data_IF_363247577918
#
_entry.id   IF_363247577918
#
_cell.length_a   1.000
_cell.length_b   1.000
_cell.length_c   1.000
_cell.angle_alpha   90.00
_cell.angle_beta   90.00
_cell.angle_gamma   90.00
#
_symmetry.space_group_name_H-M   'P 1'
#
loop_
_entity.id
_entity.type
_entity.pdbx_description
1 polymer ?
#
# COMPACT_ATOMS: atom_id res chain seq x y z
N UNK A 1 29.00 8.59 4.29
CA UNK A 1 27.53 8.81 4.15
C UNK A 1 27.34 8.40 2.50
N UNK A 2 27.18 6.71 2.39
CA UNK A 2 25.88 6.52 1.28
C UNK A 2 24.93 6.93 1.80
N UNK A 3 24.27 7.83 1.55
CA UNK A 3 22.91 8.31 1.18
C UNK A 3 21.95 7.46 0.14
N UNK A 4 21.33 6.37 0.18
CA UNK A 4 20.48 5.37 -0.61
C UNK A 4 19.82 6.58 -1.19
N UNK A 5 19.56 6.78 -2.37
CA UNK A 5 18.72 7.87 -3.29
C UNK A 5 17.16 7.73 -2.70
N UNK A 6 16.57 9.01 -2.11
CA UNK A 6 15.54 9.29 -2.03
C UNK A 6 14.51 9.01 -3.04
N UNK A 7 13.32 8.18 -3.30
CA UNK A 7 12.86 7.53 -4.77
C UNK A 7 12.37 8.69 -5.12
N UNK A 8 12.64 9.39 -6.69
CA UNK A 8 12.28 10.30 -7.20
C UNK A 8 10.94 10.28 -7.69
N UNK A 9 10.56 8.96 -7.02
CA UNK A 9 8.76 8.53 -7.63
C UNK A 9 8.38 7.93 -6.90
N UNK A 10 7.38 8.08 -7.04
CA UNK A 10 6.07 7.18 -5.92
C UNK A 10 5.91 6.08 -6.57
N UNK A 11 6.29 4.94 -5.39
CA UNK A 11 5.74 3.12 -5.62
C UNK A 11 4.25 3.26 -5.62
N UNK A 12 3.65 2.86 -6.26
CA UNK A 12 2.03 2.15 -6.41
C UNK A 12 2.36 0.42 -5.80
N UNK A 13 1.99 0.93 -4.73
CA UNK A 13 1.53 -0.58 -3.98
C UNK A 13 -0.18 -1.01 -3.86
N UNK A 14 -0.45 -2.35 -5.12
CA UNK A 14 -1.36 -2.59 -5.06
C UNK A 14 -1.97 -4.10 -4.45
N UNK A 15 -2.72 -3.50 -3.45
CA UNK A 15 -3.47 -4.83 -2.24
C UNK A 15 -5.21 -4.75 -2.95
N UNK A 16 -5.27 -4.67 -3.88
CA UNK A 16 -6.37 -5.79 -4.48
C UNK A 16 -6.75 -6.60 -4.08
N UNK A 17 -5.67 -7.58 -3.94
CA UNK A 17 -5.86 -9.32 -3.94
C UNK A 17 -5.96 -9.49 -2.75
N UNK A 18 -5.59 -9.25 -1.95
CA UNK A 18 -5.36 -9.33 -0.37
C UNK A 18 -6.67 -8.52 0.73
N UNK A 19 -6.21 -7.04 0.73
CA UNK A 19 -6.79 -6.12 1.57
C UNK A 19 -8.59 -5.86 0.81
N UNK A 20 -8.34 -5.62 -0.40
CA UNK A 20 -9.60 -5.57 -1.26
C UNK A 20 -10.53 -6.51 -1.49
N UNK A 21 -10.21 -8.15 -1.36
CA UNK A 21 -10.63 -8.99 -1.47
C UNK A 21 -11.87 -9.49 0.34
N UNK A 22 -11.32 -8.42 1.22
CA UNK A 22 -11.74 -8.25 2.65
C UNK A 22 -13.32 -7.76 2.53
N UNK A 23 -13.56 -6.97 1.64
CA UNK A 23 -14.62 -6.11 1.56
C UNK A 23 -15.40 -7.21 1.18
N UNK A 24 -16.86 -7.24 2.01
CA UNK A 24 -18.08 -8.36 2.17
C UNK A 24 -18.67 -8.59 0.45
N UNK A 25 -18.65 -9.65 0.53
CA UNK A 25 -19.46 -9.91 -1.07
C UNK A 25 -18.39 -10.23 -2.21
N UNK A 26 -17.06 -9.56 -1.77
CA UNK A 26 -15.93 -9.38 -3.03
C UNK A 26 -14.47 -11.17 -3.07
N UNK A 27 -15.52 -12.33 -2.64
CA UNK A 27 -14.28 -13.07 -2.63
C UNK A 27 -14.05 -13.67 -3.74
N UNK A 28 -12.35 -13.88 -4.11
CA UNK A 28 -12.44 -14.29 -5.36
C UNK A 28 -11.66 -15.65 -5.46
N UNK A 29 -11.77 -16.52 -6.51
CA UNK A 29 -11.17 -17.44 -6.55
C UNK A 29 -9.79 -17.72 -7.32
N UNK A 30 -9.17 -18.40 -7.18
CA UNK A 30 -7.55 -18.16 -7.52
C UNK A 30 -7.43 -17.88 -8.91
N UNK A 31 -7.79 -18.43 -9.66
CA UNK A 31 -8.49 -17.69 -11.31
C UNK A 31 -8.63 -16.77 -11.63
N UNK A 32 -9.52 -16.08 -10.67
CA UNK A 32 -9.99 -14.94 -10.42
C UNK A 32 -8.60 -13.78 -10.06
N UNK A 33 -8.13 -14.23 -9.30
CA UNK A 33 -7.06 -13.26 -8.20
C UNK A 33 -6.04 -13.40 -9.99
N UNK A 34 -5.81 -14.54 -10.43
CA UNK A 34 -4.50 -14.54 -11.60
C UNK A 34 -5.29 -13.84 -12.61
N UNK A 35 -5.96 -13.31 -13.07
CA UNK A 35 -6.69 -12.80 -14.19
C UNK A 35 -6.53 -11.49 -13.94
N UNK A 36 -6.18 -10.66 -12.63
CA UNK A 36 -6.47 -9.52 -11.80
C UNK A 36 -5.15 -9.20 -11.88
N UNK A 37 -4.26 -10.38 -11.42
CA UNK A 37 -2.64 -9.85 -11.19
C UNK A 37 -2.47 -9.51 -12.50
N UNK A 38 -2.46 -10.26 -13.77
CA UNK A 38 -1.94 -9.84 -15.12
C UNK A 38 -2.49 -8.96 -15.62
N UNK A 39 -4.02 -7.85 -15.27
CA UNK A 39 -3.77 -6.71 -15.27
C UNK A 39 -3.40 -5.80 -15.10
N UNK A 40 -3.17 -5.84 -13.41
CA UNK A 40 -2.31 -4.96 -12.23
C UNK A 40 -0.54 -4.89 -13.28
N UNK A 41 -0.45 -6.05 -12.97
CA UNK A 41 0.87 -6.05 -14.33
C UNK A 41 1.27 -5.45 -15.29
N UNK A 42 0.36 -5.26 -16.17
CA UNK A 42 -0.04 -4.77 -17.48
C UNK A 42 -0.61 -2.89 -17.02
N UNK A 43 -1.19 -2.79 -16.16
CA UNK A 43 -1.40 -1.54 -15.08
C UNK A 43 0.11 -1.12 -14.93
N UNK A 44 1.21 -2.23 -14.37
CA UNK A 44 2.43 -1.18 -14.08
C UNK A 44 2.44 -0.84 -12.63
N UNK A 45 1.63 -1.59 -11.89
CA UNK A 45 1.79 -1.23 -10.61
C UNK A 45 3.21 -1.99 -10.14
N UNK A 46 4.09 -1.44 -9.00
CA UNK A 46 5.26 -1.50 -8.46
C UNK A 46 5.02 -2.85 -8.00
N UNK A 47 4.18 -2.75 -6.70
CA UNK A 47 4.02 -4.09 -6.12
C UNK A 47 2.43 -4.56 -5.85
N UNK A 48 2.62 -5.66 -5.90
CA UNK A 48 1.09 -6.87 -5.89
C UNK A 48 1.25 -7.29 -4.37
N UNK A 49 0.12 -6.73 -3.55
CA UNK A 49 0.28 -7.89 -2.33
C UNK A 49 -0.74 -8.80 -2.68
N UNK A 50 -0.51 -10.10 -3.27
CA UNK A 50 -1.00 -11.08 -4.07
C UNK A 50 -2.20 -12.23 -2.45
N UNK A 51 -1.30 -12.02 -1.44
CA UNK A 51 -2.94 -12.89 -0.16
C UNK A 51 -1.89 -12.50 0.95
N UNK A 52 -2.42 -13.46 1.84
CA UNK A 52 -1.97 -13.76 3.06
C UNK A 52 -1.62 -15.17 2.89
N UNK A 53 -0.30 -15.75 2.65
CA UNK A 53 -0.11 -16.80 2.52
C UNK A 53 -0.51 -18.05 3.49
N UNK A 54 -0.48 -17.30 5.07
CA UNK A 54 -0.68 -18.20 5.69
C UNK A 54 -2.40 -18.68 6.52
N UNK A 55 -2.97 -17.88 6.24
CA UNK A 55 -4.41 -17.91 5.98
C UNK A 55 -5.20 -18.86 5.41
N UNK A 56 -4.83 -19.45 4.96
CA UNK A 56 -5.40 -20.39 3.85
C UNK A 56 -4.66 -20.92 3.04
N UNK A 57 -4.82 -22.16 2.49
CA UNK A 57 -4.14 -23.18 1.21
C UNK A 57 -4.24 -22.92 0.13
N UNK A 58 -5.63 -21.96 -0.11
CA UNK A 58 -6.19 -21.19 -1.51
C UNK A 58 -5.29 -19.86 -1.07
N UNK A 59 -5.39 -19.18 -0.58
CA UNK A 59 -4.18 -17.90 -0.36
C UNK A 59 -2.35 -18.64 -0.84
N UNK A 60 -2.06 -19.27 0.03
CA UNK A 60 -0.98 -19.98 -0.39
C UNK A 60 -0.46 -20.41 -1.65
N UNK A 61 -1.88 -20.93 -2.81
CA UNK A 61 -1.66 -21.73 -3.59
C UNK A 61 -1.95 -20.22 -4.69
N UNK A 62 -2.95 -19.15 -4.33
CA UNK A 62 -3.04 -17.94 -5.31
C UNK A 62 -2.00 -17.16 -4.95
N UNK A 63 -0.76 -17.00 -4.03
CA UNK A 63 0.47 -16.03 -4.53
C UNK A 63 1.46 -16.73 -5.01
N UNK A 64 1.55 -18.54 -4.60
CA UNK A 64 2.34 -19.23 -5.51
C UNK A 64 2.21 -18.68 -6.99
N UNK A 65 0.65 -18.90 -7.63
CA UNK A 65 0.60 -19.03 -9.06
C UNK A 65 1.08 -17.35 -9.71
N UNK A 66 0.41 -16.52 -8.75
CA UNK A 66 0.84 -15.07 -8.99
C UNK A 66 2.35 -14.59 -9.20
N UNK A 67 3.51 -15.31 -7.86
CA UNK A 67 4.48 -15.24 -7.95
C UNK A 67 5.21 -15.51 -9.76
N UNK A 68 4.74 -16.90 -10.03
CA UNK A 68 4.80 -17.67 -11.44
C UNK A 68 4.75 -17.20 -12.35
N UNK A 69 3.63 -16.32 -12.19
CA UNK A 69 2.96 -16.04 -13.41
C UNK A 69 3.49 -14.56 -13.91
N UNK A 70 3.33 -13.85 -13.01
CA UNK A 70 3.57 -12.10 -13.05
C UNK A 70 4.92 -11.47 -12.13
N UNK A 71 4.96 -12.43 -11.58
CA UNK A 71 6.61 -11.95 -10.46
C UNK A 71 8.01 -12.20 -11.73
N UNK A 72 8.17 -11.86 -12.86
CA UNK A 72 8.99 -12.02 -13.35
C UNK A 72 10.10 -10.63 -13.50
N UNK A 73 10.90 -10.80 -14.02
CA UNK A 73 11.68 -10.29 -14.16
C UNK A 73 11.83 -8.32 -14.73
N UNK A 74 11.10 -8.61 -15.69
CA UNK A 74 10.44 -7.34 -16.14
C UNK A 74 8.93 -7.13 -15.25
N UNK A 75 8.49 -7.93 -14.47
CA UNK A 75 7.27 -7.66 -13.59
C UNK A 75 7.62 -6.92 -12.52
N UNK A 76 5.84 -6.94 -11.71
CA UNK A 76 6.34 -6.15 -10.82
C UNK A 76 6.58 -7.17 -9.05
N UNK A 77 7.14 -6.18 -8.32
CA UNK A 77 7.58 -7.25 -6.56
C UNK A 77 5.93 -7.59 -6.36
N UNK A 78 6.50 -9.08 -6.44
CA UNK A 78 4.89 -9.66 -5.34
C UNK A 78 5.23 -10.02 -3.88
N UNK A 79 4.43 -9.29 -3.36
CA UNK A 79 4.53 -9.31 -1.50
C UNK A 79 3.39 -10.18 -0.87
N UNK A 80 3.69 -11.15 -0.10
CA UNK A 80 3.22 -11.65 0.72
C UNK A 80 3.02 -11.35 2.33
N UNK A 81 1.81 -11.05 2.94
CA UNK A 81 1.46 -10.31 3.90
C UNK A 81 1.81 -11.64 5.20
N UNK A 82 2.50 -11.32 5.95
CA UNK A 82 2.45 -12.14 7.35
C UNK A 82 2.32 -11.61 8.80
N UNK A 83 1.68 -12.10 9.74
CA UNK A 83 1.94 -11.68 10.98
C UNK A 83 3.14 -11.59 11.08
N UNK A 84 3.83 -10.94 12.28
CA UNK A 84 5.02 -11.53 13.58
C UNK A 84 5.47 -12.59 13.53
N UNK A 85 5.57 -13.69 13.09
CA UNK A 85 5.11 -15.01 13.43
C UNK A 85 6.51 -15.74 12.78
N UNK A 86 7.04 -16.62 12.96
CA UNK A 86 8.13 -17.40 12.40
C UNK A 86 7.04 -18.36 11.30
N UNK A 87 5.83 -18.85 11.55
CA UNK A 87 5.37 -19.76 10.88
C UNK A 87 4.54 -19.12 9.64
N UNK A 88 4.22 -18.05 9.86
CA UNK A 88 3.14 -16.71 9.21
C UNK A 88 4.77 -16.24 7.84
N UNK A 89 5.44 -15.95 8.63
CA UNK A 89 6.72 -15.88 7.71
C UNK A 89 7.24 -16.75 6.63
N UNK A 90 7.58 -17.94 7.48
CA UNK A 90 8.10 -19.07 6.52
C UNK A 90 6.95 -19.14 5.45
N UNK A 91 5.47 -19.41 5.52
CA UNK A 91 4.47 -19.49 4.52
C UNK A 91 4.74 -18.74 3.67
N UNK A 92 4.78 -17.24 3.62
CA UNK A 92 5.01 -16.16 2.88
C UNK A 92 5.96 -16.09 1.94
N UNK A 93 7.50 -16.87 2.67
CA UNK A 93 8.58 -16.66 1.82
C UNK A 93 8.78 -18.04 0.89
N UNK A 94 7.76 -18.88 1.83
CA UNK A 94 7.50 -20.30 0.43
C UNK A 94 6.45 -19.90 -0.78
N UNK A 95 5.83 -19.44 -0.31
CA UNK A 95 4.64 -18.96 -1.67
C UNK A 95 5.20 -18.30 -2.49
N UNK A 96 6.20 -17.03 -2.32
CA UNK A 96 6.61 -16.31 -2.64
C UNK A 96 8.41 -16.55 -3.35
N UNK A 97 8.64 -17.98 -3.15
CA UNK A 97 9.97 -18.50 -4.38
C UNK A 97 9.57 -18.46 -5.61
N UNK A 98 8.77 -18.31 -6.14
CA UNK A 98 8.73 -18.45 -8.11
C UNK A 98 9.31 -17.08 -8.54
N UNK A 99 8.78 -16.06 -7.74
CA UNK A 99 9.10 -14.48 -7.79
C UNK A 99 10.70 -14.21 -8.01
N UNK A 100 10.58 -13.90 -9.45
CA UNK A 100 12.08 -12.78 -9.72
C UNK A 100 12.48 -11.98 -8.49
N UNK A 101 10.97 -11.07 -8.22
CA UNK A 101 10.98 -10.11 -7.18
C UNK A 101 10.46 -10.25 -5.94
N UNK A 102 10.37 -10.69 -4.91
CA UNK A 102 9.49 -10.65 -3.71
C UNK A 102 9.93 -10.11 -2.39
N UNK A 103 8.62 -9.55 -1.94
CA UNK A 103 8.42 -8.81 -0.52
C UNK A 103 7.95 -9.76 0.32
N UNK A 104 8.35 -9.72 1.52
CA UNK A 104 7.61 -10.07 2.13
C UNK A 104 7.31 -8.65 3.58
N UNK A 105 5.48 -8.47 3.46
CA UNK A 105 5.07 -7.39 4.34
C UNK A 105 4.50 -7.92 5.52
N UNK A 106 5.66 -7.60 6.59
CA UNK A 106 5.01 -8.43 8.06
C UNK A 106 4.91 -7.32 9.16
N UNK A 107 3.83 -7.74 9.94
CA UNK A 107 3.02 -6.77 10.89
C UNK A 107 2.96 -6.91 12.52
N UNK A 108 2.52 -5.90 13.29
CA UNK A 108 2.22 -6.04 14.62
C UNK A 108 1.64 -4.87 14.63
N UNK A 109 0.75 -4.94 15.64
CA UNK A 109 -0.15 -3.66 16.31
C UNK A 109 0.69 -3.24 17.36
N UNK A 110 0.97 -1.68 17.61
CA UNK A 110 2.12 -0.95 18.49
C UNK A 110 1.18 0.28 19.15
N UNK A 111 -0.37 0.25 19.38
CA UNK A 111 -1.07 1.07 19.64
C UNK A 111 -1.42 0.14 21.26
N UNK A 112 -1.49 1.07 22.19
CA UNK A 112 -1.73 0.48 23.54
C UNK A 112 -2.91 -0.57 23.72
N UNK A 113 -4.11 -0.04 23.04
CA UNK A 113 -5.58 -0.65 23.27
C UNK A 113 -5.37 -2.16 22.40
N UNK A 114 -4.62 -1.80 21.64
CA UNK A 114 -4.00 -3.06 20.41
C UNK A 114 -3.24 -3.90 21.42
N UNK A 115 -2.31 -3.61 22.23
CA UNK A 115 -0.84 -4.39 23.17
C UNK A 115 -2.11 -4.88 24.13
N UNK A 116 -2.69 -4.20 24.75
CA UNK A 116 -3.30 -4.41 26.21
C UNK A 116 -4.12 -5.52 26.02
N UNK A 117 -5.42 -5.40 24.76
CA UNK A 117 -6.84 -5.80 24.94
C UNK A 117 -6.61 -6.67 23.61
N UNK A 118 -5.66 -7.24 22.29
CA UNK A 118 -5.45 -7.81 21.24
C UNK A 118 -4.46 -8.66 21.42
N UNK A 119 -3.68 -8.10 21.65
CA UNK A 119 -2.43 -8.93 21.75
C UNK A 119 -1.80 -9.55 23.28
N UNK A 120 -2.23 -9.25 23.69
CA UNK A 120 -1.86 -9.20 25.73
C UNK A 120 -0.26 -9.00 25.55
N UNK A 121 0.33 -8.25 25.68
CA UNK A 121 1.87 -8.20 25.48
C UNK A 121 2.42 -6.71 25.57
N UNK A 122 2.98 -6.27 26.15
CA UNK A 122 4.14 -5.32 26.62
C UNK A 122 4.49 -4.62 25.37
N UNK A 123 4.92 -3.08 25.35
CA UNK A 123 5.67 -2.48 24.62
C UNK A 123 6.96 -2.58 24.54
N UNK A 124 7.17 -3.35 25.38
CA UNK A 124 8.71 -3.53 25.73
C UNK A 124 8.84 -5.41 24.82
N UNK A 125 7.96 -6.31 25.05
CA UNK A 125 7.70 -7.27 24.50
C UNK A 125 7.80 -6.97 22.87
N UNK A 126 6.86 -5.92 22.07
CA UNK A 126 6.96 -5.59 20.89
C UNK A 126 8.15 -5.24 20.40
N UNK A 127 8.65 -4.69 21.01
CA UNK A 127 10.70 -3.89 20.72
C UNK A 127 10.97 -4.86 20.33
N UNK A 128 11.25 -6.12 21.21
CA UNK A 128 11.82 -7.72 20.81
C UNK A 128 11.50 -8.13 19.52
N UNK A 129 10.19 -8.33 19.80
CA UNK A 129 9.11 -9.34 18.60
C UNK A 129 9.76 -8.61 17.21
N UNK A 130 9.35 -7.08 16.69
CA UNK A 130 9.07 -6.16 15.87
C UNK A 130 10.50 -6.69 14.83
N UNK A 131 11.81 -6.33 15.60
CA UNK A 131 13.12 -6.35 14.77
C UNK A 131 13.32 -7.91 14.89
N UNK A 132 13.31 -8.81 15.63
CA UNK A 132 12.84 -10.33 15.13
C UNK A 132 12.94 -10.72 14.39
N UNK A 133 11.33 -10.93 14.43
CA UNK A 133 10.87 -11.08 13.00
C UNK A 133 11.30 -10.28 11.90
N UNK A 134 11.79 -9.11 11.64
CA UNK A 134 11.79 -8.34 10.61
C UNK A 134 13.36 -8.90 10.20
N UNK A 135 13.85 -8.97 10.56
CA UNK A 135 15.07 -10.35 10.79
C UNK A 135 15.04 -11.34 10.10
N UNK A 136 14.18 -11.80 10.78
CA UNK A 136 13.43 -13.61 9.85
C UNK A 136 13.26 -13.35 8.98
N UNK A 137 12.38 -12.39 8.29
CA UNK A 137 12.13 -12.37 6.84
C UNK A 137 13.06 -11.95 5.93
N UNK A 138 13.71 -10.91 6.55
CA UNK A 138 15.08 -10.57 5.47
C UNK A 138 16.22 -11.66 5.27
N UNK A 139 16.12 -13.34 6.53
CA UNK A 139 17.21 -13.99 5.82
C UNK A 139 16.02 -15.03 4.34
N UNK A 140 15.01 -14.93 4.18
CA UNK A 140 14.46 -15.13 3.23
C UNK A 140 14.60 -14.26 1.67
N UNK A 141 13.89 -13.15 2.08
CA UNK A 141 14.08 -11.74 1.11
C UNK A 141 14.67 -10.82 0.81
N UNK A 142 15.22 -10.43 -0.06
CA UNK A 142 15.78 -8.87 0.39
C UNK A 142 15.28 -7.68 0.83
N UNK A 143 13.41 -7.96 0.04
CA UNK A 143 13.01 -7.02 0.22
C UNK A 143 11.63 -7.14 1.49
N UNK A 144 12.04 -6.53 2.63
CA UNK A 144 10.95 -6.42 3.82
C UNK A 144 10.68 -5.08 3.74
N UNK A 145 8.59 -5.28 3.75
CA UNK A 145 8.27 -4.09 4.45
C UNK A 145 7.77 -4.61 6.34
N UNK A 146 7.82 -3.36 7.00
CA UNK A 146 7.05 -3.61 8.11
C UNK A 146 5.98 -2.43 8.35
N UNK A 147 4.87 -2.57 9.12
CA UNK A 147 3.64 -2.38 9.36
C UNK A 147 3.66 -2.13 11.19
N UNK A 148 3.69 -0.98 11.79
CA UNK A 148 2.79 -0.76 13.17
C UNK A 148 1.73 -0.89 12.72
N UNK A 149 1.15 -1.65 12.95
CA UNK A 149 -0.97 -1.60 12.90
C UNK A 149 -1.18 -0.81 14.00
N UNK A 150 -2.03 0.42 13.96
CA UNK A 150 -2.65 1.38 14.22
C UNK A 150 -1.50 2.55 14.45
N UNK A 151 -0.89 2.44 13.86
CA UNK A 151 0.24 3.51 13.66
C UNK A 151 -0.50 4.95 14.42
N UNK A 152 -1.28 5.83 13.44
CA UNK A 152 -2.37 6.56 14.15
C UNK A 152 -2.94 6.60 15.88
N UNK A 153 -2.70 5.86 16.31
CA UNK A 153 -3.24 5.92 17.74
C UNK A 153 -1.72 5.38 18.97
N UNK A 154 -0.97 5.09 18.36
CA UNK A 154 0.75 4.64 19.32
C UNK A 154 1.01 6.07 19.83
N UNK A 155 1.29 5.42 20.76
CA UNK A 155 2.22 6.79 21.57
C UNK A 155 3.66 7.14 20.62
N UNK A 156 3.52 8.38 20.30
CA UNK A 156 4.49 8.67 18.76
C UNK A 156 6.41 8.14 18.86
N UNK A 157 6.74 8.64 20.81
CA UNK A 157 8.22 7.89 20.68
C UNK A 157 8.22 6.59 20.86
N UNK A 158 7.42 6.00 21.20
CA UNK A 158 7.09 4.49 20.96
C UNK A 158 7.27 3.80 19.75
N UNK A 159 6.37 4.52 18.73
CA UNK A 159 6.40 4.53 17.63
C UNK A 159 7.66 4.58 16.85
N UNK A 160 8.14 5.70 17.26
CA UNK A 160 9.90 6.32 16.27
C UNK A 160 10.72 5.29 16.55
N UNK A 161 10.67 4.46 18.20
CA UNK A 161 11.71 3.54 18.61
C UNK A 161 11.52 2.05 18.08
N UNK A 162 9.97 1.66 17.45
CA UNK A 162 9.68 0.45 17.13
C UNK A 162 10.50 0.64 15.43
N UNK A 163 10.27 1.83 14.94
CA UNK A 163 10.57 2.30 13.48
C UNK A 163 11.51 2.01 13.39
N UNK A 164 12.65 2.61 14.64
CA UNK A 164 14.12 2.79 14.38
C UNK A 164 14.68 0.93 14.35
N UNK A 165 14.11 0.34 14.99
CA UNK A 165 14.75 -0.92 15.63
C UNK A 165 14.33 -1.96 14.11
N UNK A 166 13.00 -1.73 13.76
CA UNK A 166 12.88 -2.75 12.74
C UNK A 166 14.06 -2.23 11.16
N UNK A 167 14.07 -0.77 11.06
CA UNK A 167 14.93 -0.16 10.02
C UNK A 167 16.72 -1.09 10.17
N UNK A 168 16.52 -0.67 11.49
CA UNK A 168 18.11 -1.57 12.01
C UNK A 168 18.13 -3.13 11.75
N UNK A 169 17.34 -3.82 11.97
CA UNK A 169 16.74 -5.15 11.71
C UNK A 169 16.74 -5.49 10.56
N UNK A 170 16.86 -4.68 9.07
CA UNK A 170 16.80 -4.62 7.61
C UNK A 170 15.64 -4.91 7.03
N UNK A 171 14.28 -4.36 7.77
CA UNK A 171 13.15 -2.98 6.92
C UNK A 171 13.50 -1.90 6.37
N UNK A 172 13.08 -2.46 4.87
CA UNK A 172 13.29 -1.76 3.34
C UNK A 172 12.34 -0.60 3.25
N UNK A 173 11.19 -0.97 3.60
CA UNK A 173 10.21 -0.09 3.73
C UNK A 173 9.52 0.06 4.88
N UNK A 174 8.89 1.35 5.32
CA UNK A 174 7.80 1.01 6.68
C UNK A 174 6.30 1.58 6.70
N UNK A 175 5.78 0.87 6.72
CA UNK A 175 4.09 1.68 6.74
C UNK A 175 3.45 1.71 7.37
N UNK A 176 2.80 3.15 7.24
CA UNK A 176 2.16 3.54 8.33
C UNK A 176 0.76 4.08 7.79
N UNK A 177 -0.29 2.67 8.55
CA UNK A 177 -1.41 2.64 8.22
C UNK A 177 -2.68 4.02 8.94
N UNK A 178 -3.19 4.24 8.23
CA UNK A 178 -4.32 5.30 9.37
C UNK A 178 -5.57 3.73 9.32
N UNK A 179 -5.27 2.77 10.48
CA UNK A 179 -5.84 1.28 9.94
C UNK A 179 -7.51 1.65 10.04
N UNK A 180 -8.04 2.98 11.02
CA UNK A 180 -9.52 3.15 10.83
C UNK A 180 -9.82 3.96 10.13
N UNK A 181 -8.95 4.37 9.35
CA UNK A 181 -9.57 5.98 8.21
C UNK A 181 -10.04 7.16 8.92
N UNK A 182 -9.75 7.37 10.20
CA UNK A 182 -10.70 8.75 10.83
C UNK A 182 -9.55 9.73 10.85
N UNK A 183 -8.34 9.55 10.32
CA UNK A 183 -7.50 10.79 10.63
C UNK A 183 -7.81 12.03 9.79
N UNK A 184 -7.70 13.05 9.99
CA UNK A 184 -7.90 14.61 8.75
C UNK A 184 -6.42 14.29 7.97
N UNK A 185 -6.66 15.11 7.17
CA UNK A 185 -4.88 15.50 6.24
C UNK A 185 -4.05 15.78 6.75
N UNK A 186 -4.18 17.09 7.40
CA UNK A 186 -2.92 17.91 8.40
C UNK A 186 -2.58 17.07 9.70
N UNK A 187 -3.57 15.78 10.46
CA UNK A 187 -3.03 15.07 11.52
C UNK A 187 -2.19 13.70 10.30
N UNK A 188 -2.81 13.40 9.67
CA UNK A 188 -2.02 12.37 8.68
C UNK A 188 -0.80 12.57 8.15
N UNK A 189 -0.28 13.77 8.02
CA UNK A 189 0.67 14.53 6.96
C UNK A 189 1.74 14.65 8.22
N UNK A 190 1.13 15.15 9.69
CA UNK A 190 1.96 15.31 11.09
C UNK A 190 2.80 14.29 11.15
N UNK A 191 1.74 13.65 11.53
CA UNK A 191 2.16 12.33 11.68
C UNK A 191 3.96 12.02 10.85
N UNK A 192 3.56 11.46 9.52
CA UNK A 192 4.48 11.14 8.53
C UNK A 192 5.82 12.14 8.87
N UNK A 193 5.15 13.58 8.87
CA UNK A 193 6.48 14.36 9.20
C UNK A 193 7.09 14.27 10.38
N UNK A 194 6.29 13.90 11.73
CA UNK A 194 6.88 13.17 13.02
C UNK A 194 7.84 12.46 12.98
N UNK A 195 7.25 11.45 12.59
CA UNK A 195 8.38 10.04 11.65
C UNK A 195 9.78 10.32 11.24
N UNK A 196 9.66 11.12 10.25
CA UNK A 196 10.80 12.10 9.41
C UNK A 196 11.58 12.88 10.23
N UNK A 197 11.06 13.54 10.98
CA UNK A 197 11.91 14.17 11.91
C UNK A 197 12.60 13.50 13.33
N UNK A 198 11.91 12.65 13.71
CA UNK A 198 12.34 12.30 14.99
C UNK A 198 12.68 10.44 14.95
N UNK A 199 12.57 9.38 13.45
CA UNK A 199 13.19 8.22 13.74
C UNK A 199 14.54 8.68 12.59
N UNK A 200 15.63 8.28 13.57
CA UNK A 200 16.93 8.59 12.98
C UNK A 200 17.82 7.71 11.93
N UNK A 201 17.06 6.81 11.73
CA UNK A 201 17.73 6.28 10.27
C UNK A 201 16.90 5.90 9.45
N UNK A 202 15.59 7.10 9.62
CA UNK A 202 14.04 6.91 8.95
C UNK A 202 15.03 6.82 7.31
N UNK A 203 16.05 7.79 6.89
CA UNK A 203 16.37 7.76 5.27
C UNK A 203 16.66 6.28 4.82
N UNK A 204 17.04 5.18 5.53
CA UNK A 204 17.43 4.15 5.39
C UNK A 204 16.18 3.16 4.48
N UNK A 205 15.47 3.51 4.55
CA UNK A 205 13.87 3.11 4.39
C UNK A 205 13.04 3.80 3.72
N UNK A 206 12.16 3.15 2.74
CA UNK A 206 11.22 4.21 2.22
C UNK A 206 9.96 4.12 3.37
N UNK A 207 9.08 5.04 3.52
CA UNK A 207 8.14 5.71 4.01
C UNK A 207 7.10 5.35 3.17
N UNK A 208 5.60 4.17 3.23
CA UNK A 208 4.97 3.54 2.75
C UNK A 208 3.61 4.18 3.58
N UNK A 209 2.54 4.52 3.00
CA UNK A 209 1.22 4.48 3.80
C UNK A 209 0.12 4.02 3.12
N UNK A 210 -0.55 3.48 3.88
CA UNK A 210 -2.10 2.49 3.94
C UNK A 210 -2.85 2.96 4.91
N UNK A 211 -3.91 3.22 4.17
CA UNK A 211 -5.33 3.71 4.83
C UNK A 211 -6.72 3.59 4.23
N UNK A 212 -7.72 3.55 5.15
CA UNK A 212 -8.95 3.22 5.17
C UNK A 212 -9.77 4.66 5.04
N UNK A 213 -11.31 4.32 4.08
CA UNK A 213 -11.96 5.25 3.99
C UNK A 213 -13.30 5.72 5.00
N UNK A 214 -12.78 5.46 5.99
CA UNK A 214 -14.38 5.23 6.90
C UNK A 214 -14.68 6.77 6.81
N UNK A 215 -13.49 8.08 6.73
CA UNK A 215 -14.61 9.63 6.78
C UNK A 215 -14.32 9.59 5.08
N UNK A 216 -14.35 9.24 4.50
CA UNK A 216 -14.29 9.53 2.68
C UNK A 216 -12.71 10.33 2.47
N UNK A 217 -11.69 10.36 3.60
CA UNK A 217 -10.71 11.34 3.53
C UNK A 217 -9.32 10.16 3.04
N UNK A 218 -9.81 9.17 2.79
CA UNK A 218 -8.10 8.37 2.57
C UNK A 218 -7.11 9.02 1.37
N UNK A 219 -7.62 9.43 0.21
CA UNK A 219 -7.01 9.95 -0.69
C UNK A 219 -6.53 11.30 -0.18
N UNK A 220 -6.78 12.40 0.40
CA UNK A 220 -6.62 13.52 0.76
C UNK A 220 -5.11 13.19 1.75
N UNK A 221 -5.63 12.02 2.78
CA UNK A 221 -4.63 12.06 3.67
C UNK A 221 -3.41 11.37 3.19
N UNK A 222 -3.66 10.77 2.20
CA UNK A 222 -1.99 9.73 1.03
C UNK A 222 -1.55 11.13 0.42
N UNK A 223 -2.09 12.14 -0.41
CA UNK A 223 -1.41 13.46 -0.80
C UNK A 223 -0.98 13.94 0.52
N UNK A 224 -1.22 14.07 1.74
CA UNK A 224 -0.78 14.98 2.41
C UNK A 224 0.00 14.59 2.99
N UNK A 225 0.45 12.92 2.90
CA UNK A 225 1.84 12.39 3.11
C UNK A 225 2.50 12.12 2.21
N UNK A 226 2.18 12.51 1.11
CA UNK A 226 3.48 12.25 0.43
C UNK A 226 4.36 14.01 -0.43
N UNK A 227 3.40 14.85 0.53
CA UNK A 227 3.80 16.10 0.88
C UNK A 227 5.28 16.63 1.82
N UNK A 228 4.77 15.36 2.47
CA UNK A 228 5.36 15.12 3.98
C UNK A 228 6.61 14.49 3.94
N UNK A 229 6.89 13.43 2.85
CA UNK A 229 7.98 12.44 2.71
C UNK A 229 7.21 10.69 2.41
N UNK A 230 6.11 10.52 2.51
CA UNK A 230 6.25 9.54 1.93
C UNK A 230 6.18 9.05 0.45
N UNK A 231 6.44 7.87 0.42
CA UNK A 231 7.10 7.17 -1.28
C UNK A 231 6.69 5.99 -1.80
N UNK A 232 5.62 5.44 -0.88
CA UNK A 232 4.92 4.36 -1.22
C UNK A 232 3.28 4.64 -0.97
N UNK A 233 2.63 4.50 -1.86
CA UNK A 233 1.48 4.32 -1.59
C UNK A 233 0.69 3.13 -1.45
N UNK A 234 0.19 2.58 -0.91
CA UNK A 234 -0.46 1.35 -0.89
C UNK A 234 -1.99 2.13 -1.16
N UNK A 235 -3.05 0.99 -2.01
CA UNK A 235 -4.45 1.22 -2.69
C UNK A 235 -5.11 0.62 -2.99
N UNK A 236 -6.32 0.39 -3.77
CA UNK A 236 -6.92 -0.33 -4.32
C UNK A 236 -7.69 0.22 -5.64
N UNK A 237 -7.22 -0.85 -6.70
CA UNK A 237 -8.65 -0.70 -7.88
C UNK A 237 -10.00 -0.18 -7.05
N UNK A 238 -10.77 0.78 -7.81
CA UNK A 238 -11.85 1.28 -7.06
C UNK A 238 -12.12 1.45 -5.62
N UNK A 239 -11.12 1.45 -4.83
CA UNK A 239 -10.80 1.63 -3.57
C UNK A 239 -11.66 0.66 -2.93
N UNK A 240 -11.95 -0.72 -3.64
CA UNK A 240 -12.44 -1.59 -2.39
C UNK A 240 -11.44 -1.95 -1.13
N UNK A 241 -12.15 -2.58 0.07
CA UNK A 241 -11.43 -3.24 0.99
C UNK A 241 -12.15 -3.23 2.39
N UNK A 242 -11.51 -3.29 3.19
CA UNK A 242 -12.85 -3.42 4.45
C UNK A 242 -13.41 -1.87 4.73
N UNK A 243 -14.81 -2.43 5.09
CA UNK A 243 -15.37 -1.47 5.49
C UNK A 243 -16.10 -0.28 4.52
N UNK A 244 -15.40 1.20 4.49
CA UNK A 244 -15.63 1.65 3.59
C UNK A 244 -14.67 1.88 2.31
N UNK A 245 -13.40 0.85 2.50
CA UNK A 245 -12.66 0.50 1.47
C UNK A 245 -11.17 1.46 1.77
N UNK A 246 -10.45 1.44 0.86
CA UNK A 246 -9.06 1.47 0.87
C UNK A 246 -9.19 3.21 -0.01
N UNK A 247 -7.52 3.64 0.06
CA UNK A 247 -7.64 4.83 -0.60
C UNK A 247 -7.70 4.28 -2.43
N UNK A 248 -8.46 5.21 -3.09
CA UNK A 248 -8.39 4.46 -4.34
C UNK A 248 -7.23 4.63 -5.63
N UNK A 249 -6.94 3.81 -6.01
CA UNK A 249 -5.95 3.81 -6.88
C UNK A 249 -6.12 4.75 -8.04
N UNK A 250 -6.93 4.96 -8.58
CA UNK A 250 -6.91 5.60 -9.73
C UNK A 250 -7.29 6.76 -9.39
N UNK A 251 -7.58 7.41 -7.89
CA UNK A 251 -7.64 9.00 -8.08
C UNK A 251 -6.48 9.10 -7.44
N UNK A 252 -5.67 8.67 -6.69
CA UNK A 252 -4.22 8.92 -6.13
C UNK A 252 -3.34 9.34 -7.73
N UNK A 253 -3.24 8.25 -8.41
CA UNK A 253 -2.81 8.16 -9.67
C UNK A 253 -3.43 9.62 -10.46
N UNK A 254 -4.30 9.86 -10.49
CA UNK A 254 -4.92 10.49 -11.23
C UNK A 254 -3.96 12.10 -10.69
N UNK A 255 -4.53 12.40 -9.68
CA UNK A 255 -4.06 13.18 -8.90
C UNK A 255 -2.90 13.74 -9.04
N UNK A 256 -1.63 12.74 -8.86
CA UNK A 256 -0.34 12.84 -8.91
C UNK A 256 0.05 12.97 -10.27
N UNK A 257 -1.08 12.41 -11.55
CA UNK A 257 -0.66 12.89 -12.92
C UNK A 257 -1.09 14.40 -12.96
N UNK A 258 -2.10 14.74 -12.95
CA UNK A 258 -2.66 15.85 -13.66
C UNK A 258 -2.44 17.07 -12.80
N UNK A 259 -2.42 17.10 -11.31
CA UNK A 259 -2.10 18.11 -10.84
C UNK A 259 -0.08 17.64 -10.13
N UNK A 260 0.70 17.34 -11.22
CA UNK A 260 1.95 16.88 -10.93
C UNK A 260 2.73 18.40 -10.94
N UNK A 261 2.67 19.10 -11.25
CA UNK A 261 3.49 20.77 -11.60
C UNK A 261 2.87 21.24 -9.95
N UNK A 262 2.32 20.53 -9.15
CA UNK A 262 2.13 21.29 -7.87
C UNK A 262 2.99 20.27 -6.75
N UNK A 263 2.70 18.89 -7.31
CA UNK A 263 3.55 18.00 -6.87
C UNK A 263 4.90 18.13 -6.94
N UNK A 264 5.58 18.11 -7.69
CA UNK A 264 6.97 18.02 -8.00
C UNK A 264 8.08 19.07 -7.41
N UNK A 265 7.55 19.91 -6.69
CA UNK A 265 8.43 20.71 -5.58
C UNK A 265 8.99 19.42 -4.45
N UNK A 266 7.71 18.75 -3.94
CA UNK A 266 7.89 17.99 -3.10
C UNK A 266 8.84 16.51 -3.20
N UNK A 267 9.26 16.74 -4.52
CA UNK A 267 10.27 15.84 -4.63
C UNK A 267 11.62 16.52 -5.15
N UNK A 268 11.39 17.17 -4.94
CA UNK A 268 13.11 18.36 -4.98
C UNK A 268 13.04 18.69 -6.85
N UNK A 269 11.69 18.38 -7.41
CA UNK A 269 11.92 18.40 -8.83
C UNK A 269 10.76 19.54 -9.75
N UNK A 270 11.89 20.75 -10.64
CA UNK A 270 10.97 21.85 -10.83
C UNK A 270 9.77 21.47 -11.08
N UNK A 271 8.91 22.61 -11.00
CA UNK A 271 7.68 22.22 -11.08
C UNK A 271 7.01 22.39 -12.80
N UNK A 272 7.59 22.80 -13.74
CA UNK A 272 7.46 22.14 -14.92
C UNK A 272 7.63 20.98 -15.61
N UNK A 273 8.70 20.29 -14.75
CA UNK A 273 9.11 18.71 -14.96
C UNK A 273 7.82 18.03 -15.53
N UNK A 274 7.99 17.41 -16.54
CA UNK A 274 7.50 16.31 -17.30
C UNK A 274 7.32 15.00 -16.84
N UNK A 275 8.40 14.37 -16.48
CA UNK A 275 8.68 13.71 -15.51
C UNK A 275 7.19 12.94 -14.93
N UNK A 276 6.49 11.54 -15.29
CA UNK A 276 5.76 11.28 -14.44
C UNK A 276 6.38 10.75 -12.97
N UNK A 277 5.17 11.28 -11.63
CA UNK A 277 5.49 10.54 -10.11
C UNK A 277 5.20 9.09 -10.32
N UNK A 278 4.93 8.40 -11.45
CA UNK A 278 4.39 7.00 -11.38
C UNK A 278 4.98 6.20 -12.57
N UNK A 279 4.87 5.05 -12.28
CA UNK A 279 5.00 4.26 -13.58
C UNK A 279 4.07 3.59 -14.07
N UNK A 280 3.06 3.71 -13.52
CA UNK A 280 1.55 3.25 -13.81
C UNK A 280 1.20 3.66 -15.40
N UNK A 281 0.72 2.87 -15.62
CA UNK A 281 -0.01 3.30 -17.55
C UNK A 281 -1.43 3.16 -17.31
N UNK A 282 -1.47 4.90 -17.12
CA UNK A 282 -2.58 5.59 -16.87
C UNK A 282 -4.14 5.12 -18.25
N UNK A 283 -3.57 4.80 -18.83
CA UNK A 283 -4.68 4.10 -20.14
C UNK A 283 -5.51 2.58 -19.76
N UNK A 284 -4.00 1.95 -18.51
CA UNK A 284 -5.31 0.69 -18.24
C UNK A 284 -5.98 0.83 -17.61
N UNK A 285 -6.27 2.10 -16.66
CA UNK A 285 -7.18 2.30 -15.17
C UNK A 285 -8.45 2.12 -15.54
N UNK A 286 -8.70 2.36 -16.75
CA UNK A 286 -10.72 2.03 -16.52
C UNK A 286 -10.74 0.36 -17.19
N UNK A 287 -9.81 0.02 -17.87
CA UNK A 287 -9.83 -1.32 -17.86
C UNK A 287 -9.81 -2.55 -16.66
N UNK A 288 -8.49 -1.85 -15.90
CA UNK A 288 -8.79 -2.39 -14.52
C UNK A 288 -9.90 -2.21 -13.71
N UNK A 289 -10.44 -1.51 -13.69
CA UNK A 289 -11.54 -0.68 -12.34
C UNK A 289 -12.64 -1.48 -13.00
N UNK A 290 -13.34 -1.52 -14.61
CA UNK A 290 -14.27 -2.68 -14.86
C UNK A 290 -13.68 -3.99 -14.44
N UNK A 291 -12.79 -4.75 -14.89
CA UNK A 291 -12.19 -6.08 -14.63
C UNK A 291 -12.56 -6.24 -13.21
N UNK A 292 -12.08 -5.79 -12.26
CA UNK A 292 -11.67 -5.37 -10.78
C UNK A 292 -13.67 -5.74 -10.63
N UNK A 293 -13.93 -4.59 -10.52
CA UNK A 293 -15.50 -4.63 -10.74
C UNK A 293 -16.19 -5.69 -11.23
N UNK A 294 -15.86 -5.99 -12.79
CA UNK A 294 -16.69 -7.48 -13.05
C UNK A 294 -16.80 -8.92 -12.06
N UNK A 295 -15.41 -9.50 -11.15
CA UNK A 295 -14.96 -10.51 -10.94
C UNK A 295 -15.22 -10.22 -9.64
N UNK A 296 -15.09 -8.89 -8.76
CA UNK A 296 -15.96 -9.06 -7.00
C UNK A 296 -17.16 -8.90 -7.42
N UNK A 297 -18.08 -8.76 -8.19
CA UNK A 297 -19.07 -8.28 -8.51
C UNK A 297 -19.66 -7.12 -7.62
N UNK A 298 -18.67 -6.02 -7.11
CA UNK A 298 -18.49 -4.81 -6.35
C UNK A 298 -18.44 -3.55 -7.92
N UNK A 299 -20.07 -2.97 -7.65
CA UNK A 299 -20.48 -1.58 -8.63
C UNK A 299 -20.10 -0.96 -8.40
N UNK A 300 -19.28 0.39 -9.72
CA UNK A 300 -18.68 1.34 -9.49
C UNK A 300 -19.72 2.15 -9.06
N UNK A 301 -20.11 3.04 -8.63
CA UNK A 301 -20.64 4.58 -8.87
C UNK A 301 -20.99 4.84 -9.88
N UNK A 302 -21.69 5.52 -10.56
CA UNK A 302 -21.50 6.11 -11.74
C UNK A 302 -21.03 7.50 -11.34
N UNK A 303 -20.71 8.61 -10.62
CA UNK A 303 -20.15 9.77 -10.13
C UNK A 303 -18.88 9.19 -9.61
N UNK A 304 -18.36 8.10 -9.48
CA UNK A 304 -17.11 7.68 -9.12
C UNK A 304 -15.94 8.43 -9.72
N UNK A 305 -15.17 9.36 -8.90
CA UNK A 305 -14.13 9.96 -9.83
C UNK A 305 -13.28 8.90 -10.77
N UNK A 306 -12.63 10.04 -11.66
CA UNK A 306 -11.90 8.63 -12.50
C UNK A 306 -12.58 7.94 -13.64
N UNK A 307 -12.88 7.30 -13.08
CA UNK A 307 -13.59 5.41 -13.38
C UNK A 307 -15.15 5.82 -13.72
N UNK A 308 -16.31 6.76 -12.92
CA UNK A 308 -17.53 6.93 -12.84
C UNK A 308 -17.86 6.58 -14.35
N UNK A 309 -19.19 6.16 -14.59
CA UNK A 309 -19.87 6.22 -16.01
C UNK A 309 -20.13 7.89 -16.18
N UNK A 310 -20.26 8.36 -15.19
CA UNK A 310 -20.47 10.00 -15.59
C UNK A 310 -19.32 10.67 -15.08
N UNK A 311 -18.61 10.50 -15.22
CA UNK A 311 -17.25 11.07 -14.72
C UNK A 311 -16.94 12.42 -15.73
N UNK A 312 -16.91 11.88 -16.86
CA UNK A 312 -16.81 12.84 -17.88
C UNK A 312 -17.97 13.27 -18.45
N UNK A 313 -19.13 12.88 -18.38
CA UNK A 313 -20.28 13.14 -19.10
C UNK A 313 -21.36 14.46 -18.61
N UNK A 314 -21.46 15.35 -19.13
CA UNK A 314 -22.58 16.42 -19.31
C UNK A 314 -23.48 16.52 -19.73
N UNK A 315 -24.85 16.68 -18.77
CA UNK A 315 -26.23 16.78 -19.20
C UNK A 315 -26.40 18.24 -19.08
N UNK A 316 -25.87 19.65 -18.75
CA UNK A 316 -26.14 20.19 -18.59
C UNK A 316 -25.99 21.09 -19.73
N UNK A 317 -26.99 21.94 -21.15
CA UNK A 317 -26.29 22.63 -21.93
C UNK A 317 -25.67 23.63 -22.27
N UNK A 318 -25.57 24.92 -21.06
CA UNK A 318 -24.43 25.33 -20.63
C UNK A 318 -22.67 24.77 -20.37
N UNK A 319 -22.73 23.53 -20.14
CA UNK A 319 -21.43 22.98 -20.22
C UNK A 319 -20.77 22.09 -21.72
N UNK A 320 -21.52 21.97 -22.38
CA UNK A 320 -21.18 21.68 -23.32
C UNK A 320 -20.74 22.28 -24.14
N UNK A 321 -20.77 23.34 -24.12
CA UNK A 321 -19.97 24.66 -24.79
C UNK A 321 -19.19 25.19 -24.68
N UNK A 322 -18.22 24.54 -23.88
CA UNK A 322 -16.73 24.60 -23.35
C UNK A 322 -15.99 23.74 -23.47
N UNK A 323 -16.48 22.41 -23.62
CA UNK A 323 -15.81 21.19 -23.59
C UNK A 323 -14.93 20.92 -25.03
#
# INVERSE_FOLDING_TARGET
MNQQPQSERIIIFDTTLRDGEQSPGATLNVDEKLIIAHQLARLRVDVIEAGFPYASPGDFEAVQKISEAVGIESGPTICGLARASRDDIKAAANALKPAANARIHTFIATSDIHLEYKLKKTRKEVLEIAPEMVAYAKSFVDDVEFSPEDAGRSDPEYLYEVLERVIDAGATTVNIPDTVGYTTPSEFGGLIRGIKENVPNIDRAIISVHGHNDLGLAVANFLEAVKNGARQLECTINGIGERAGNAALEELVMALHVRRQYFNPFFGRPPESKEPLSIIDTRQIYKTSRLVSSLTGMLVQPNKAIVGSNAFAHESGIHQDGV
#
